data_IF_479141747840
#
_entry.id   IF_479141747840
#
_cell.length_a   1.000
_cell.length_b   1.000
_cell.length_c   1.000
_cell.angle_alpha   90.00
_cell.angle_beta   90.00
_cell.angle_gamma   90.00
#
_symmetry.space_group_name_H-M   'P 1'
#
loop_
_entity.id
_entity.type
_entity.pdbx_description
1 polymer ?
#
# COMPACT_ATOMS: atom_id res chain seq x y z
N UNK A 1 -76.48 19.54 -3.94
CA UNK A 1 -75.73 20.14 -2.81
C UNK A 1 -74.26 19.69 -3.77
N UNK A 2 -72.70 20.72 -3.86
CA UNK A 2 -72.98 21.53 -2.58
C UNK A 2 -72.48 22.83 -3.75
N UNK A 3 -72.35 23.91 -3.81
CA UNK A 3 -71.15 24.85 -4.25
C UNK A 3 -70.29 25.45 -3.97
N UNK A 4 -69.24 25.70 -4.81
CA UNK A 4 -68.21 26.81 -4.61
C UNK A 4 -67.65 27.31 -6.33
N UNK A 5 -67.59 28.56 -6.49
CA UNK A 5 -67.20 29.57 -7.35
C UNK A 5 -67.06 30.75 -5.41
N UNK A 6 -66.03 31.80 -5.01
CA UNK A 6 -65.69 32.20 -6.35
C UNK A 6 -64.10 33.09 -5.61
N UNK A 7 -63.64 33.53 -6.20
CA UNK A 7 -63.47 34.73 -7.28
C UNK A 7 -62.43 34.79 -8.64
N UNK A 8 -62.28 35.61 -9.47
CA UNK A 8 -60.73 36.13 -10.29
C UNK A 8 -60.20 37.53 -9.78
N UNK A 9 -59.36 37.63 -10.04
CA UNK A 9 -58.67 39.43 -10.41
C UNK A 9 -57.62 39.46 -10.36
N UNK A 10 -56.57 40.24 -11.03
CA UNK A 10 -56.64 40.76 -12.17
C UNK A 10 -56.12 40.67 -12.92
N UNK A 11 -55.45 41.20 -14.56
CA UNK A 11 -54.32 41.20 -15.03
C UNK A 11 -53.60 42.53 -15.32
N UNK A 12 -52.22 42.06 -15.98
CA UNK A 12 -51.49 42.96 -16.35
C UNK A 12 -50.00 42.07 -16.91
N UNK A 13 -49.67 42.08 -18.26
CA UNK A 13 -48.90 43.19 -18.53
C UNK A 13 -47.65 43.66 -18.12
N UNK A 14 -46.59 43.60 -18.74
CA UNK A 14 -45.64 43.55 -20.12
C UNK A 14 -44.32 43.85 -19.56
N UNK A 15 -43.16 43.04 -20.23
CA UNK A 15 -43.11 42.24 -21.88
C UNK A 15 -42.28 41.09 -21.85
N UNK A 16 -41.33 41.86 -22.36
CA UNK A 16 -40.00 40.81 -23.03
C UNK A 16 -38.90 41.19 -21.99
N UNK A 17 -37.81 40.13 -22.07
CA UNK A 17 -36.92 39.82 -23.26
C UNK A 17 -35.87 38.63 -22.79
N UNK A 18 -36.04 37.45 -24.72
CA UNK A 18 -34.89 36.63 -24.50
C UNK A 18 -33.63 37.53 -24.96
N UNK A 19 -32.62 37.85 -24.24
CA UNK A 19 -31.00 37.71 -24.45
C UNK A 19 -29.91 36.58 -23.54
N UNK A 20 -29.22 35.61 -25.16
CA UNK A 20 -28.66 35.10 -24.90
C UNK A 20 -26.97 35.78 -24.90
N UNK A 21 -25.69 35.82 -24.34
CA UNK A 21 -25.09 36.47 -24.71
C UNK A 21 -23.80 35.02 -23.50
N UNK A 22 -22.35 34.53 -24.74
CA UNK A 22 -21.45 33.96 -23.76
C UNK A 22 -20.20 35.56 -24.04
N UNK A 23 -19.79 35.50 -23.27
CA UNK A 23 -18.73 36.67 -22.68
C UNK A 23 -17.61 35.67 -21.57
N UNK A 24 -16.51 35.74 -22.68
CA UNK A 24 -14.92 35.56 -21.79
C UNK A 24 -14.01 36.41 -22.15
N UNK A 25 -13.81 36.94 -20.94
CA UNK A 25 -12.06 37.46 -20.87
C UNK A 25 -11.92 37.17 -19.25
N UNK A 26 -10.56 36.40 -18.57
CA UNK A 26 -9.39 37.11 -18.67
C UNK A 26 -9.36 37.74 -17.93
N UNK A 27 -8.34 37.74 -16.94
CA UNK A 27 -7.24 38.43 -15.84
C UNK A 27 -6.56 37.33 -15.36
N UNK A 28 -5.29 37.20 -15.25
CA UNK A 28 -4.13 37.60 -15.06
C UNK A 28 -4.20 37.60 -13.63
N UNK A 29 -3.39 36.95 -12.84
CA UNK A 29 -1.99 36.81 -12.90
C UNK A 29 -1.11 38.14 -12.42
N UNK A 30 -1.15 38.22 -11.23
CA UNK A 30 0.33 38.44 -10.67
C UNK A 30 0.74 37.61 -9.27
N UNK A 31 1.80 38.26 -9.40
CA UNK A 31 3.16 37.15 -8.86
C UNK A 31 3.43 37.47 -7.40
N UNK A 32 3.78 36.48 -6.45
CA UNK A 32 4.38 36.63 -5.26
C UNK A 32 4.72 35.46 -5.37
N UNK A 33 6.46 35.65 -5.11
CA UNK A 33 7.57 34.68 -4.92
C UNK A 33 8.17 34.63 -3.32
N UNK A 34 8.41 33.51 -3.09
CA UNK A 34 9.59 33.18 -1.70
C UNK A 34 9.18 33.32 -0.39
N UNK A 35 8.28 31.91 -0.17
CA UNK A 35 9.61 32.15 1.08
C UNK A 35 9.50 30.09 1.19
N UNK A 36 10.57 29.52 0.60
CA UNK A 36 10.75 28.17 0.21
C UNK A 36 11.33 27.91 1.88
N UNK A 37 10.75 28.10 2.89
CA UNK A 37 11.38 27.46 4.00
C UNK A 37 11.84 26.42 4.29
N UNK A 38 12.93 26.00 4.36
CA UNK A 38 13.99 24.88 4.53
C UNK A 38 13.07 23.75 5.85
N UNK A 39 12.09 23.16 5.11
CA UNK A 39 11.99 22.31 6.14
C UNK A 39 11.87 21.02 5.59
N UNK A 40 13.35 20.70 6.50
CA UNK A 40 14.75 19.47 6.80
C UNK A 40 13.09 18.18 6.65
N UNK A 41 12.97 17.65 5.98
CA UNK A 41 11.95 16.40 5.47
C UNK A 41 12.35 15.79 6.46
N UNK A 42 11.53 15.18 7.74
CA UNK A 42 12.00 14.03 8.59
C UNK A 42 12.67 13.05 8.39
N UNK A 43 13.65 12.01 7.30
CA UNK A 43 14.51 11.55 6.63
C UNK A 43 14.31 10.14 7.44
N UNK A 44 13.03 9.58 7.29
CA UNK A 44 13.31 7.93 8.01
C UNK A 44 14.36 7.41 8.07
N UNK A 45 14.81 6.77 9.38
CA UNK A 45 16.00 6.51 9.39
C UNK A 45 16.41 5.38 8.75
N UNK A 46 16.89 5.78 7.24
CA UNK A 46 17.27 4.51 6.34
C UNK A 46 17.99 3.62 6.99
N UNK A 47 18.90 3.81 7.62
CA UNK A 47 20.32 2.56 7.85
C UNK A 47 19.52 1.69 8.62
N UNK A 48 18.55 1.70 9.48
CA UNK A 48 17.57 0.54 9.99
C UNK A 48 17.11 0.06 9.18
N UNK A 49 16.21 0.27 8.15
CA UNK A 49 15.38 -0.08 6.70
C UNK A 49 16.52 -1.17 5.89
N UNK A 50 18.02 -0.91 5.85
CA UNK A 50 18.59 -1.60 5.02
C UNK A 50 18.66 -2.96 5.11
N UNK A 51 18.93 -3.39 6.25
CA UNK A 51 18.98 -4.27 6.92
C UNK A 51 17.74 -5.09 6.76
N UNK A 52 16.37 -4.97 6.77
CA UNK A 52 15.57 -5.36 7.22
C UNK A 52 14.24 -5.67 5.62
N UNK A 53 15.21 -5.24 4.82
CA UNK A 53 14.12 -5.28 3.26
C UNK A 53 15.06 -6.21 1.98
N UNK A 54 14.89 -7.32 2.35
CA UNK A 54 14.57 -8.42 1.24
C UNK A 54 14.46 -7.86 -0.34
N UNK A 55 15.93 -7.15 -1.63
CA UNK A 55 15.24 -6.95 -2.20
C UNK A 55 15.08 -8.22 -3.46
N UNK A 56 14.58 -7.99 -4.76
CA UNK A 56 15.13 -9.14 -5.43
C UNK A 56 16.03 -8.41 -6.37
N UNK A 57 17.54 -9.18 -5.96
CA UNK A 57 18.63 -8.65 -7.13
C UNK A 57 18.31 -8.55 -8.68
N UNK A 58 19.27 -7.43 -9.09
CA UNK A 58 18.92 -7.36 -10.50
C UNK A 58 19.44 -8.16 -11.31
N UNK A 59 18.27 -9.32 -12.38
CA UNK A 59 17.57 -10.47 -12.56
C UNK A 59 18.99 -10.58 -13.85
N UNK A 60 20.28 -10.56 -13.83
CA UNK A 60 20.82 -11.70 -14.95
C UNK A 60 20.81 -12.78 -15.10
N UNK A 61 20.36 -13.77 -15.89
CA UNK A 61 20.61 -15.35 -16.10
C UNK A 61 22.07 -15.96 -15.26
N UNK A 62 22.19 -16.60 -14.57
CA UNK A 62 22.97 -17.48 -14.47
C UNK A 62 23.03 -18.93 -15.06
N UNK A 63 24.22 -18.75 -16.18
CA UNK A 63 24.12 -19.67 -16.85
C UNK A 63 24.76 -21.09 -16.09
N UNK A 64 24.26 -22.44 -16.02
CA UNK A 64 24.57 -23.47 -15.76
C UNK A 64 25.95 -24.07 -16.22
N UNK A 65 27.03 -24.11 -14.71
CA UNK A 65 27.92 -25.33 -15.51
C UNK A 65 28.06 -26.20 -14.17
N UNK A 66 28.69 -27.31 -14.74
CA UNK A 66 28.64 -28.68 -13.97
C UNK A 66 30.58 -28.90 -13.61
N UNK A 67 30.58 -29.76 -12.25
CA UNK A 67 32.00 -29.82 -12.14
C UNK A 67 32.80 -29.79 -10.84
N UNK A 68 33.22 -30.18 -9.91
CA UNK A 68 33.37 -31.71 -10.32
C UNK A 68 33.75 -32.57 -8.33
N UNK A 69 33.43 -33.66 -8.30
CA UNK A 69 33.18 -34.14 -6.94
C UNK A 69 35.21 -34.25 -6.78
N UNK A 70 34.94 -34.17 -5.39
CA UNK A 70 36.08 -34.96 -4.78
C UNK A 70 35.75 -35.11 -2.96
N UNK A 71 36.19 -36.69 -2.67
CA UNK A 71 36.04 -36.97 -1.37
C UNK A 71 37.23 -36.77 -0.63
N UNK A 72 37.38 -36.80 0.51
CA UNK A 72 38.08 -37.52 1.80
C UNK A 72 37.74 -37.59 2.96
N UNK A 73 37.96 -39.02 3.92
CA UNK A 73 37.79 -39.43 4.92
C UNK A 73 37.82 -39.20 6.09
N UNK A 74 37.36 -39.69 7.10
CA UNK A 74 38.01 -39.82 8.28
C UNK A 74 37.48 -38.82 9.67
N UNK A 75 37.19 -38.82 10.72
CA UNK A 75 37.21 -40.10 11.68
C UNK A 75 36.01 -39.98 12.86
N UNK A 76 36.21 -40.74 13.59
CA UNK A 76 35.34 -40.66 14.67
C UNK A 76 35.47 -40.31 15.96
N UNK A 77 33.95 -40.30 16.64
CA UNK A 77 33.90 -40.28 17.95
C UNK A 77 34.69 -39.45 18.84
N UNK A 78 33.83 -38.83 20.19
CA UNK A 78 33.33 -38.95 21.07
C UNK A 78 32.39 -38.37 22.04
N UNK A 79 31.26 -39.08 22.29
CA UNK A 79 30.13 -38.29 23.71
C UNK A 79 30.23 -38.83 25.04
N UNK A 80 29.96 -37.29 25.64
CA UNK A 80 29.64 -37.62 27.11
C UNK A 80 28.27 -36.79 27.60
N UNK A 81 27.17 -37.45 28.47
CA UNK A 81 26.14 -36.50 29.00
C UNK A 81 26.32 -35.81 30.06
N UNK A 82 26.12 -34.26 30.16
CA UNK A 82 25.09 -33.97 31.25
C UNK A 82 24.09 -33.57 31.38
N UNK A 83 23.41 -34.49 32.16
CA UNK A 83 21.71 -34.14 32.34
C UNK A 83 22.38 -33.44 33.36
N UNK A 84 21.34 -32.40 33.31
CA UNK A 84 20.93 -31.17 34.72
C UNK A 84 19.36 -30.51 34.27
N UNK A 85 18.70 -31.21 34.80
CA UNK A 85 17.21 -31.52 35.55
C UNK A 85 17.53 -29.93 36.28
N UNK A 86 16.79 -28.37 35.85
CA UNK A 86 16.60 -27.13 36.43
C UNK A 86 15.04 -27.17 35.62
N UNK A 87 13.91 -27.20 36.72
CA UNK A 87 12.88 -27.15 36.65
C UNK A 87 12.36 -25.33 36.32
N UNK A 88 11.77 -24.97 35.71
CA UNK A 88 10.88 -23.45 35.47
C UNK A 88 11.40 -22.55 36.08
N UNK A 89 11.37 -21.70 34.39
CA UNK A 89 11.30 -20.59 34.73
C UNK A 89 11.07 -20.02 33.62
N UNK A 90 9.65 -19.21 33.00
CA UNK A 90 8.81 -19.01 32.26
C UNK A 90 10.14 -17.90 31.27
N UNK A 91 10.02 -18.01 29.98
CA UNK A 91 10.72 -17.61 29.31
C UNK A 91 9.75 -16.75 28.37
N UNK A 92 8.85 -15.91 28.79
CA UNK A 92 8.01 -14.77 28.52
C UNK A 92 9.10 -13.31 28.52
N UNK A 93 10.54 -13.72 27.67
CA UNK A 93 10.95 -12.32 27.14
C UNK A 93 10.40 -12.14 25.54
N UNK A 94 9.50 -10.90 26.24
CA UNK A 94 9.04 -10.31 24.70
C UNK A 94 9.75 -10.54 23.35
N UNK A 95 9.36 -11.78 22.44
CA UNK A 95 9.57 -11.40 21.15
C UNK A 95 9.75 -10.09 20.91
N UNK A 96 11.06 -9.73 20.07
CA UNK A 96 11.44 -8.49 19.47
C UNK A 96 10.79 -8.76 18.13
N UNK A 97 9.51 -8.65 17.58
CA UNK A 97 9.04 -9.35 16.38
C UNK A 97 9.94 -8.34 15.01
N UNK A 98 10.86 -9.06 14.66
CA UNK A 98 11.38 -8.78 13.51
C UNK A 98 10.76 -9.19 12.28
N UNK A 99 10.14 -8.03 12.16
CA UNK A 99 8.89 -7.87 10.65
C UNK A 99 9.96 -7.54 9.67
N UNK A 100 10.70 -8.21 9.03
CA UNK A 100 11.44 -8.61 7.56
C UNK A 100 9.97 -7.77 6.22
N UNK A 101 10.95 -7.33 5.66
CA UNK A 101 9.87 -6.67 4.36
C UNK A 101 10.53 -7.32 2.99
N UNK A 102 9.99 -7.95 1.81
CA UNK A 102 9.74 -8.16 0.72
C UNK A 102 9.29 -7.35 -0.51
N UNK A 103 10.04 -6.53 -1.02
CA UNK A 103 9.74 -6.45 -2.71
C UNK A 103 9.62 -6.99 -4.19
N UNK A 104 10.48 -8.01 -3.50
CA UNK A 104 10.17 -9.38 -4.79
C UNK A 104 8.61 -9.91 -4.55
N UNK A 105 8.15 -9.61 -5.98
CA UNK A 105 7.06 -10.14 -5.50
C UNK A 105 6.59 -12.21 -5.68
N UNK A 106 8.14 -12.76 -5.48
CA UNK A 106 8.11 -14.42 -5.36
C UNK A 106 7.80 -14.40 -4.37
N UNK A 107 8.01 -13.91 -3.47
CA UNK A 107 8.17 -14.29 -1.93
C UNK A 107 6.37 -13.93 -1.14
N UNK A 108 5.60 -13.66 -2.08
CA UNK A 108 4.39 -13.09 -1.91
C UNK A 108 3.35 -14.20 -1.68
N UNK A 109 2.89 -14.69 -0.55
CA UNK A 109 1.73 -15.52 -0.78
C UNK A 109 1.00 -15.03 -0.62
N UNK A 110 0.16 -15.94 -2.00
CA UNK A 110 -0.50 -15.21 -3.48
C UNK A 110 -1.99 -15.94 -2.83
N UNK A 111 -1.68 -16.56 -2.00
CA UNK A 111 -3.25 -17.29 -1.41
C UNK A 111 -3.57 -16.64 0.13
N UNK A 112 -2.98 -16.23 0.60
CA UNK A 112 -3.24 -15.03 1.95
C UNK A 112 -3.61 -14.24 1.12
N UNK A 113 -2.82 -13.18 0.58
CA UNK A 113 -3.40 -12.43 -0.47
C UNK A 113 -4.49 -11.91 -1.30
N UNK A 114 -5.19 -13.39 -1.77
CA UNK A 114 -6.18 -13.44 -2.66
C UNK A 114 -7.31 -13.71 -1.82
N UNK A 115 -7.44 -14.39 -0.57
CA UNK A 115 -8.61 -14.57 0.10
C UNK A 115 -8.23 -13.50 1.04
N UNK A 116 -7.35 -12.96 1.83
CA UNK A 116 -7.75 -12.13 2.46
C UNK A 116 -8.65 -10.29 1.86
N UNK A 117 -8.78 -10.71 0.34
CA UNK A 117 -8.70 -9.43 -0.40
C UNK A 117 -10.21 -9.51 -0.75
N UNK A 118 -10.35 -10.80 -1.45
CA UNK A 118 -11.37 -11.96 -2.13
C UNK A 118 -12.99 -11.77 -0.80
N UNK A 119 -12.30 -12.03 0.57
CA UNK A 119 -13.37 -12.77 1.39
C UNK A 119 -13.15 -11.55 2.74
N UNK A 120 -12.65 -10.59 3.28
CA UNK A 120 -12.42 -10.16 3.94
C UNK A 120 -12.26 -8.30 3.60
N UNK A 121 -11.78 -7.93 2.71
CA UNK A 121 -11.44 -7.15 2.11
C UNK A 121 -13.25 -5.67 1.28
N UNK A 122 -13.68 -4.72 2.47
CA UNK A 122 -14.61 -4.45 1.93
C UNK A 122 -14.52 -3.66 0.35
N UNK A 123 -13.11 -3.08 0.01
CA UNK A 123 -12.81 -2.57 -1.47
C UNK A 123 -12.30 -3.26 -2.47
N UNK A 124 -11.60 -4.77 -2.57
CA UNK A 124 -12.26 -6.04 -3.54
C UNK A 124 -12.24 -7.06 -3.16
N UNK A 125 -13.29 -6.88 -2.46
CA UNK A 125 -14.27 -8.50 -2.24
C UNK A 125 -14.83 -8.49 -3.73
N UNK A 126 -14.98 -10.18 -3.66
CA UNK A 126 -15.06 -10.77 -4.89
C UNK A 126 -14.62 -10.77 -5.97
N UNK A 127 -12.98 -10.43 -6.02
CA UNK A 127 -11.87 -10.13 -6.50
C UNK A 127 -11.40 -11.84 -7.46
N UNK A 128 -11.81 -12.06 -8.22
CA UNK A 128 -11.34 -13.54 -9.08
C UNK A 128 -10.16 -13.99 -8.99
N UNK A 129 -9.25 -14.85 -9.09
CA UNK A 129 -7.92 -15.38 -8.62
C UNK A 129 -6.74 -14.94 -9.66
N UNK A 130 -7.48 -15.74 -11.07
CA UNK A 130 -6.64 -14.65 -12.03
C UNK A 130 -6.61 -13.46 -12.21
N UNK A 131 -7.44 -12.21 -11.49
CA UNK A 131 -7.24 -11.06 -11.75
C UNK A 131 -6.71 -10.64 -10.52
N UNK A 132 -6.44 -11.28 -9.03
CA UNK A 132 -5.18 -11.11 -8.36
C UNK A 132 -4.15 -11.35 -8.50
N UNK A 133 -3.92 -12.45 -9.15
CA UNK A 133 -2.47 -13.21 -9.65
C UNK A 133 -2.10 -11.84 -10.95
N UNK A 134 -2.95 -11.94 -11.56
CA UNK A 134 -2.33 -10.63 -12.71
C UNK A 134 -2.03 -9.74 -11.96
N UNK A 135 -2.57 -8.80 -11.06
CA UNK A 135 -2.28 -7.56 -10.32
C UNK A 135 -1.13 -7.87 -9.23
N UNK A 136 -0.89 -8.74 -9.04
CA UNK A 136 0.31 -8.62 -8.15
C UNK A 136 1.46 -8.90 -9.29
N UNK A 137 1.27 -9.64 -10.36
CA UNK A 137 1.99 -9.47 -11.43
C UNK A 137 3.12 -8.33 -12.23
N UNK A 138 1.72 -7.65 -12.28
CA UNK A 138 1.91 -5.93 -12.79
C UNK A 138 2.30 -4.79 -11.99
N UNK A 139 2.40 -5.52 -10.72
CA UNK A 139 2.81 -4.11 -9.75
C UNK A 139 3.97 -4.13 -9.10
N UNK A 140 4.25 -3.07 -8.47
CA UNK A 140 5.37 -3.10 -7.59
C UNK A 140 4.66 -3.62 -5.89
N UNK A 141 5.23 -5.43 -5.34
CA UNK A 141 4.06 -5.31 -3.98
C UNK A 141 5.33 -5.34 -3.07
N UNK A 142 4.56 -4.99 -2.06
CA UNK A 142 5.96 -5.20 -0.53
C UNK A 142 4.74 -6.20 0.36
N UNK A 143 5.44 -7.37 0.99
CA UNK A 143 5.28 -8.58 1.68
C UNK A 143 5.77 -8.15 3.05
N UNK A 144 5.21 -8.15 4.37
CA UNK A 144 5.70 -8.37 5.74
C UNK A 144 5.72 -10.08 6.10
N UNK A 145 6.52 -10.27 7.04
CA UNK A 145 7.21 -11.29 7.15
C UNK A 145 7.16 -11.52 8.88
N UNK A 146 6.75 -12.33 9.78
CA UNK A 146 7.19 -12.36 11.02
C UNK A 146 8.16 -13.73 10.70
N UNK A 147 9.28 -12.78 11.02
CA UNK A 147 10.57 -13.85 10.77
C UNK A 147 11.18 -13.62 9.48
N UNK A 148 12.22 -14.50 9.05
CA UNK A 148 12.80 -14.68 7.96
C UNK A 148 12.00 -15.44 6.60
N UNK A 149 11.96 -14.59 5.34
CA UNK A 149 11.29 -14.99 4.56
C UNK A 149 11.72 -16.12 3.22
N UNK A 150 13.11 -16.13 3.51
CA UNK A 150 13.64 -17.54 3.39
C UNK A 150 13.45 -18.39 4.09
N UNK A 151 13.23 -18.87 5.07
CA UNK A 151 13.00 -20.00 5.94
C UNK A 151 11.33 -20.11 6.85
N UNK A 152 10.58 -20.32 5.50
CA UNK A 152 9.17 -20.27 5.46
C UNK A 152 8.37 -19.14 6.45
N UNK A 153 9.13 -18.36 6.87
CA UNK A 153 7.89 -17.32 7.99
C UNK A 153 6.51 -17.04 7.24
N UNK A 154 5.65 -16.97 8.10
CA UNK A 154 4.33 -16.00 7.69
C UNK A 154 4.23 -14.96 7.75
N UNK A 155 3.55 -14.84 5.79
CA UNK A 155 3.67 -13.27 5.95
C UNK A 155 2.31 -12.81 6.32
N UNK A 156 2.36 -11.46 6.60
CA UNK A 156 0.99 -11.01 7.89
C UNK A 156 0.94 -9.51 7.24
N UNK A 157 1.76 -8.89 6.83
CA UNK A 157 0.88 -7.54 5.98
C UNK A 157 1.36 -7.77 4.54
N UNK A 158 0.61 -7.15 3.94
CA UNK A 158 0.73 -6.37 2.23
C UNK A 158 0.29 -5.27 1.61
N UNK A 159 1.44 -4.90 0.78
CA UNK A 159 0.61 -3.69 0.04
C UNK A 159 1.10 -3.89 -1.23
N UNK A 160 0.23 -3.39 -2.29
CA UNK A 160 0.72 -3.22 -3.49
C UNK A 160 0.94 -1.82 -4.38
N UNK A 161 1.93 -1.32 -5.09
CA UNK A 161 1.53 -0.31 -5.68
C UNK A 161 1.41 -0.41 -7.38
N UNK A 162 0.54 0.29 -7.74
CA UNK A 162 0.92 0.57 -9.49
C UNK A 162 1.24 1.67 -9.52
N UNK A 163 2.28 1.39 -10.53
CA UNK A 163 3.54 2.86 -10.43
C UNK A 163 4.19 2.39 -12.14
N UNK A 164 4.27 3.45 -12.54
CA UNK A 164 5.19 3.75 -13.88
C UNK A 164 6.56 3.82 -13.71
N UNK A 165 6.65 4.13 -12.21
CA UNK A 165 8.23 4.10 -11.58
C UNK A 165 8.40 5.40 -12.09
N UNK A 166 8.28 6.23 -12.47
CA UNK A 166 8.87 7.48 -12.80
C UNK A 166 7.69 9.09 -12.35
N UNK A 167 6.78 8.93 -12.85
CA UNK A 167 5.65 10.07 -12.32
C UNK A 167 4.81 9.78 -11.82
N UNK A 168 3.69 8.40 -11.48
CA UNK A 168 2.62 7.99 -10.60
C UNK A 168 2.61 7.11 -9.56
N UNK A 169 2.63 6.90 -8.66
CA UNK A 169 2.01 5.66 -7.95
C UNK A 169 0.49 5.67 -7.45
N UNK A 170 0.06 4.31 -7.17
CA UNK A 170 -1.24 4.16 -6.65
C UNK A 170 -1.03 3.45 -5.84
N UNK A 171 -1.21 4.02 -4.30
CA UNK A 171 -1.36 2.53 -3.47
C UNK A 171 -1.96 2.00 -2.54
N UNK A 172 -2.42 0.75 -2.94
CA UNK A 172 -3.68 0.12 -2.81
C UNK A 172 -3.55 -1.57 -2.22
N UNK A 173 -4.54 -2.08 -1.72
CA UNK A 173 -4.09 -3.48 -1.06
C UNK A 173 -3.51 -3.79 0.27
N UNK A 174 -3.69 -2.51 0.90
CA UNK A 174 -2.88 -2.41 2.66
C UNK A 174 -3.44 -3.35 2.90
N UNK A 175 -3.16 -4.22 4.02
CA UNK A 175 -3.96 -4.72 4.92
C UNK A 175 -2.63 -5.79 5.68
N UNK A 176 -3.30 -5.56 7.46
CA UNK A 176 -2.35 -6.60 7.82
C UNK A 176 -3.25 -7.52 8.56
N UNK A 177 -2.98 -8.82 8.75
CA UNK A 177 -3.94 -10.14 9.12
C UNK A 177 -4.16 -9.32 10.58
N UNK A 178 -5.08 -9.84 11.33
CA UNK A 178 -5.58 -9.28 12.33
C UNK A 178 -4.97 -9.43 13.92
N UNK A 179 -4.10 -10.65 13.77
CA UNK A 179 -3.38 -11.26 14.95
C UNK A 179 -1.76 -10.45 15.08
N UNK A 180 -1.63 -9.44 13.94
CA UNK A 180 -0.66 -8.51 13.74
C UNK A 180 -0.98 -7.26 13.52
N UNK A 181 -2.33 -6.66 13.92
CA UNK A 181 -2.39 -5.46 14.17
C UNK A 181 -1.81 -4.70 15.35
N UNK A 182 -2.04 -3.73 15.32
CA UNK A 182 -1.09 -2.82 16.64
C UNK A 182 0.15 -2.83 16.87
N UNK A 183 0.95 -3.85 16.46
CA UNK A 183 2.42 -4.72 16.85
C UNK A 183 3.37 -3.86 15.70
N UNK A 184 2.91 -2.87 14.85
CA UNK A 184 3.53 -2.19 14.00
C UNK A 184 4.05 -2.59 12.71
N UNK A 185 3.30 -3.79 12.23
CA UNK A 185 3.90 -4.53 10.75
C UNK A 185 3.02 -3.39 10.11
N UNK A 186 1.79 -2.66 9.92
CA UNK A 186 1.04 -1.70 9.02
C UNK A 186 2.29 -0.43 8.80
N UNK A 187 3.20 -0.35 9.75
CA UNK A 187 3.84 0.65 9.95
C UNK A 187 5.89 0.58 9.27
N UNK A 188 5.94 -0.54 9.39
CA UNK A 188 7.23 -1.53 8.77
C UNK A 188 6.68 -1.52 7.50
N UNK A 189 5.80 -2.05 6.53
CA UNK A 189 5.26 -1.90 5.15
C UNK A 189 5.25 -0.57 4.93
N UNK A 190 4.64 0.54 5.54
CA UNK A 190 4.54 2.03 4.67
C UNK A 190 5.78 2.82 4.56
N UNK A 191 6.50 2.20 5.83
CA UNK A 191 8.24 3.04 6.17
C UNK A 191 9.13 2.37 4.52
N UNK A 192 8.79 1.02 4.12
CA UNK A 192 9.22 0.36 3.12
C UNK A 192 8.48 0.76 1.54
N UNK A 193 7.96 1.09 1.69
CA UNK A 193 6.99 1.53 0.31
C UNK A 193 7.82 3.02 -0.10
N UNK A 194 7.42 4.22 1.31
CA UNK A 194 7.79 5.16 0.82
C UNK A 194 9.50 5.31 0.54
N UNK A 195 10.27 4.33 1.22
CA UNK A 195 11.70 4.49 1.17
C UNK A 195 12.19 3.72 -0.09
N UNK A 196 11.48 3.09 -1.13
CA UNK A 196 11.53 1.97 -1.88
C UNK A 196 12.18 2.96 -3.55
N UNK A 197 13.77 2.77 -4.03
CA UNK A 197 13.62 3.93 -4.89
C UNK A 197 12.67 4.04 -6.33
N UNK A 198 12.51 2.99 -6.47
CA UNK A 198 11.29 3.24 -7.86
C UNK A 198 10.10 3.93 -6.86
N UNK A 199 9.86 4.65 -5.74
CA UNK A 199 8.86 5.62 -4.99
C UNK A 199 9.52 7.20 -5.18
N UNK A 200 10.67 7.25 -5.31
CA UNK A 200 11.54 8.59 -5.18
C UNK A 200 11.01 9.43 -6.28
N UNK A 201 10.77 10.76 -6.25
CA UNK A 201 10.69 11.82 -7.54
C UNK A 201 9.47 11.66 -8.01
N UNK A 202 8.15 10.59 -7.52
CA UNK A 202 7.43 10.66 -8.43
C UNK A 202 6.35 11.27 -8.35
N UNK A 203 6.03 12.45 -8.96
CA UNK A 203 5.49 13.40 -9.20
C UNK A 203 4.10 13.12 -8.33
N UNK A 204 3.17 12.69 -8.26
CA UNK A 204 1.53 12.25 -7.40
C UNK A 204 1.81 10.47 -7.01
N UNK A 205 1.70 10.96 -5.80
CA UNK A 205 1.40 9.37 -5.07
C UNK A 205 -0.07 9.40 -4.37
N UNK A 206 -0.55 8.44 -4.33
CA UNK A 206 -2.56 8.35 -4.31
C UNK A 206 -2.81 7.11 -3.55
N UNK A 207 -3.43 7.48 -2.68
CA UNK A 207 -4.39 6.27 -2.47
C UNK A 207 -5.77 6.71 -1.59
N UNK A 208 -6.38 5.65 -1.90
CA UNK A 208 -7.68 6.16 -1.08
C UNK A 208 -7.86 5.04 0.24
N UNK A 209 -8.84 5.63 1.67
CA UNK A 209 -8.63 5.31 2.54
C UNK A 209 -10.22 5.28 3.30
N UNK A 210 -10.59 4.54 4.11
CA UNK A 210 -11.84 5.14 4.85
C UNK A 210 -11.71 5.00 6.05
N UNK A 211 -10.99 4.73 6.80
CA UNK A 211 -10.37 4.80 8.20
C UNK A 211 -9.02 5.16 8.68
N UNK A 212 -8.13 4.84 8.17
CA UNK A 212 -6.44 4.75 8.06
C UNK A 212 -5.99 6.31 7.58
N UNK A 213 -6.20 7.58 8.01
CA UNK A 213 -6.46 8.50 7.53
C UNK A 213 -4.67 8.75 8.65
N UNK A 214 -5.05 9.10 9.30
CA UNK A 214 -4.07 9.01 10.47
C UNK A 214 -2.61 8.45 10.39
N UNK A 215 -2.88 7.35 9.95
CA UNK A 215 -1.38 6.52 9.37
C UNK A 215 -0.69 7.46 8.38
N UNK A 216 -1.53 7.67 6.95
CA UNK A 216 -0.77 8.28 5.49
C UNK A 216 -0.47 10.07 6.23
N UNK A 217 -1.04 10.53 6.64
CA UNK A 217 -0.97 11.36 7.26
C UNK A 217 0.78 11.63 7.50
N UNK A 218 0.89 10.66 7.91
CA UNK A 218 2.66 10.82 8.63
C UNK A 218 3.77 10.68 7.34
N UNK A 219 3.24 10.27 6.67
CA UNK A 219 4.29 10.01 5.01
C UNK A 219 3.89 11.59 4.15
N UNK A 220 3.09 12.56 4.90
CA UNK A 220 2.96 13.73 3.67
C UNK A 220 1.56 13.50 2.88
N UNK A 221 0.62 12.24 3.23
CA UNK A 221 -0.52 12.52 2.22
C UNK A 221 -1.75 13.25 3.18
N UNK A 222 -2.12 14.03 2.18
CA UNK A 222 -3.41 14.88 2.75
C UNK A 222 -4.76 14.58 2.09
N UNK A 223 -5.54 14.89 2.50
CA UNK A 223 -6.92 15.23 1.61
C UNK A 223 -6.88 15.66 0.29
N UNK A 224 -7.12 15.19 -0.84
CA UNK A 224 -6.90 15.81 -2.26
C UNK A 224 -7.88 17.33 -2.32
N UNK A 225 -7.02 17.84 -2.89
CA UNK A 225 -6.71 19.85 -2.08
C UNK A 225 -8.36 20.45 -3.54
N UNK A 226 -8.63 19.36 -4.45
CA UNK A 226 -9.64 19.38 -5.36
C UNK A 226 -10.50 18.41 -6.04
N UNK A 227 -11.01 17.51 -5.20
CA UNK A 227 -11.56 16.63 -4.61
C UNK A 227 -12.54 16.19 -5.99
N UNK A 228 -13.34 17.24 -6.06
CA UNK A 228 -14.05 17.47 -7.67
C UNK A 228 -13.65 17.45 -8.69
N UNK A 229 -12.46 17.20 -8.66
CA UNK A 229 -11.92 16.78 -10.01
C UNK A 229 -11.43 15.81 -10.45
N UNK A 230 -11.92 15.31 -9.79
CA UNK A 230 -11.78 13.31 -9.78
C UNK A 230 -12.57 12.65 -10.48
N UNK A 231 -12.65 11.86 -11.43
CA UNK A 231 -13.39 10.67 -12.12
C UNK A 231 -12.85 9.58 -11.70
N UNK A 232 -14.15 8.57 -11.88
CA UNK A 232 -13.50 6.93 -11.64
C UNK A 232 -14.83 6.13 -12.49
N UNK A 233 -14.67 5.34 -13.34
CA UNK A 233 -14.94 4.30 -13.67
C UNK A 233 -15.40 2.99 -12.69
N UNK A 234 -15.93 2.74 -11.79
CA UNK A 234 -15.87 1.66 -10.96
C UNK A 234 -16.98 0.65 -11.39
N UNK A 235 -16.35 -0.62 -11.55
CA UNK A 235 -17.66 -1.99 -11.88
C UNK A 235 -16.73 -2.91 -10.64
N UNK A 236 -17.96 -3.09 -9.92
CA UNK A 236 -17.65 -4.24 -8.78
C UNK A 236 -17.60 -5.14 -9.36
N UNK A 237 -16.25 -6.82 -9.30
CA UNK A 237 -16.54 -8.00 -9.41
C UNK A 237 -18.00 -8.61 -9.31
N UNK A 238 -18.48 -9.32 -10.35
CA UNK A 238 -19.69 -10.05 -9.89
C UNK A 238 -19.34 -11.06 -9.39
N UNK A 239 -20.12 -11.84 -8.26
CA UNK A 239 -19.90 -12.91 -7.29
C UNK A 239 -20.36 -14.22 -8.03
#
# INVERSE_FOLDING_TARGET
MVRRKPPEGPAGREDREHRTDEGRAHKELDDDEDECGERELLRPNCARLKNQIVAAADGRPIDEERGDEQRRDGDEEDGLDEQLDHAGASLDSPRVEQYVVSSDARHVDRDLVWRFLHDESYWAAGVPRDVMDRAIDGSLCFAVFDGDPTRRAAQVAFARVVTDRATFGWICDVFVVPEHRGRGAGKTLMDAVMAHPDMQGLRNILLATRDAHGLYARYGFAPLAEPARWMAIRRPYRP
#
